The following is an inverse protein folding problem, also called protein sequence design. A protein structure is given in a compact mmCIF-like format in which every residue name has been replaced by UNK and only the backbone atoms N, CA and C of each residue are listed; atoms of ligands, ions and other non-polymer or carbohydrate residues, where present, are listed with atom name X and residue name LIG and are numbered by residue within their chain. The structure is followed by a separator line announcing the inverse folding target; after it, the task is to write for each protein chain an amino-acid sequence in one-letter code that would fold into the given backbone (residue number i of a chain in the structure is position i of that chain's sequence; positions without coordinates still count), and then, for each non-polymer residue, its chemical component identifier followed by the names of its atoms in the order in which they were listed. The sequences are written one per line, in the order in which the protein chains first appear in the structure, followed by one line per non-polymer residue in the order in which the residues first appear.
data_IF_971115875631
#
_entry.id   IF_971115875631
#
_cell.length_a   1.000
_cell.length_b   1.000
_cell.length_c   1.000
_cell.angle_alpha   90.00
_cell.angle_beta   90.00
_cell.angle_gamma   90.00
#
_symmetry.space_group_name_H-M   'P 1'
#
loop_
_entity.id
_entity.type
_entity.pdbx_description
1 polymer ?
#
# COMPACT_ATOMS: atom_id res chain seq x y z
N UNK A 1 -29.63 23.88 41.52
CA UNK A 1 -28.30 23.58 40.53
C UNK A 1 -29.18 22.34 39.93
N UNK A 2 -29.04 21.16 40.11
CA UNK A 2 -29.64 20.24 39.60
C UNK A 2 -30.81 20.16 38.77
N UNK A 3 -31.94 21.27 38.83
CA UNK A 3 -33.43 21.38 38.66
C UNK A 3 -32.81 20.87 36.74
N UNK A 4 -33.86 20.39 35.97
CA UNK A 4 -34.10 20.50 34.53
C UNK A 4 -33.72 22.03 34.16
N UNK A 5 -33.52 22.14 33.04
CA UNK A 5 -33.78 23.22 32.37
C UNK A 5 -34.28 23.31 30.59
N UNK A 6 -33.81 22.06 30.12
CA UNK A 6 -34.62 21.30 28.93
C UNK A 6 -33.91 20.16 28.53
N UNK A 7 -34.45 19.59 27.80
CA UNK A 7 -34.24 17.91 27.26
C UNK A 7 -34.31 18.26 25.96
N UNK A 8 -33.00 17.03 25.58
CA UNK A 8 -32.60 16.51 24.33
C UNK A 8 -32.92 15.31 23.88
N UNK A 9 -33.85 14.51 23.53
CA UNK A 9 -34.03 13.24 23.08
C UNK A 9 -33.72 12.58 24.62
N UNK A 10 -33.22 12.14 24.89
CA UNK A 10 -32.56 11.12 26.40
C UNK A 10 -32.23 11.82 27.29
N UNK A 11 -31.62 12.91 26.94
CA UNK A 11 -30.22 13.87 27.62
C UNK A 11 -30.88 15.07 28.17
N UNK A 12 -30.80 14.59 30.01
CA UNK A 12 -31.64 16.31 30.22
C UNK A 12 -30.25 16.86 31.08
N UNK A 13 -30.88 18.43 30.41
CA UNK A 13 -29.96 19.23 30.49
C UNK A 13 -30.27 20.22 31.71
N UNK A 14 -29.66 20.75 32.39
CA UNK A 14 -29.56 20.83 34.01
C UNK A 14 -29.54 22.44 34.36
N UNK A 15 -29.84 23.31 35.11
CA UNK A 15 -29.23 24.97 35.64
C UNK A 15 -27.91 24.86 35.94
N UNK A 16 -27.24 23.77 36.22
CA UNK A 16 -26.22 23.62 36.49
C UNK A 16 -24.96 23.97 35.36
N UNK A 17 -25.53 22.94 34.19
CA UNK A 17 -25.09 22.95 33.10
C UNK A 17 -24.54 23.91 32.22
N UNK A 18 -25.80 24.92 31.96
CA UNK A 18 -25.63 26.36 32.00
C UNK A 18 -24.58 27.19 33.00
N UNK A 19 -24.90 27.08 33.47
CA UNK A 19 -24.21 28.11 35.02
C UNK A 19 -22.77 27.59 34.47
N UNK A 20 -22.00 26.59 34.58
CA UNK A 20 -20.45 26.09 34.02
C UNK A 20 -20.19 26.26 32.84
N UNK A 21 -21.64 26.70 31.52
CA UNK A 21 -21.65 27.64 29.98
C UNK A 21 -21.02 29.04 30.53
N UNK A 22 -21.96 29.46 31.56
CA UNK A 22 -21.58 31.00 31.61
C UNK A 22 -20.35 31.30 32.16
N UNK A 23 -19.90 30.18 33.18
CA UNK A 23 -18.68 30.35 33.96
C UNK A 23 -17.58 30.53 32.86
N UNK A 24 -17.49 29.68 31.76
CA UNK A 24 -16.65 29.52 30.69
C UNK A 24 -16.48 31.02 29.59
N UNK A 25 -17.72 30.93 29.69
CA UNK A 25 -18.29 32.59 28.95
C UNK A 25 -17.82 33.98 29.07
N UNK A 26 -17.44 34.03 30.49
CA UNK A 26 -17.58 35.12 31.26
C UNK A 26 -16.00 36.17 30.62
N UNK A 27 -15.00 35.42 30.34
CA UNK A 27 -14.07 36.51 29.73
C UNK A 27 -14.27 36.99 28.40
N UNK A 28 -15.22 36.32 27.63
CA UNK A 28 -15.41 36.93 26.47
C UNK A 28 -16.54 38.47 26.51
N UNK A 29 -16.95 38.49 27.94
CA UNK A 29 -17.33 39.62 28.38
C UNK A 29 -16.89 40.72 29.30
N UNK A 30 -16.06 40.54 29.55
CA UNK A 30 -15.14 41.44 30.46
C UNK A 30 -14.67 42.81 29.50
N UNK A 31 -15.00 43.93 30.26
CA UNK A 31 -15.36 45.43 30.17
C UNK A 31 -16.12 45.43 28.52
N UNK A 32 -17.26 45.01 28.57
CA UNK A 32 -17.95 45.11 27.59
C UNK A 32 -19.18 45.55 28.36
N UNK A 33 -19.48 46.79 27.74
CA UNK A 33 -20.92 47.38 28.58
C UNK A 33 -22.72 46.45 27.45
N UNK A 34 -22.73 45.40 28.09
CA UNK A 34 -23.79 44.92 27.44
C UNK A 34 -25.04 44.27 28.66
N UNK A 35 -26.23 44.97 28.68
CA UNK A 35 -26.86 44.01 29.87
C UNK A 35 -26.80 42.70 29.94
N UNK A 36 -26.85 42.64 31.25
CA UNK A 36 -27.13 40.96 31.72
C UNK A 36 -27.71 39.98 31.27
N UNK A 37 -29.09 40.60 31.04
CA UNK A 37 -30.17 39.66 30.33
C UNK A 37 -29.82 39.49 29.07
N UNK A 38 -29.18 40.41 28.18
CA UNK A 38 -28.86 39.96 26.66
C UNK A 38 -27.75 39.35 26.82
N UNK A 39 -26.73 39.63 27.63
CA UNK A 39 -25.23 38.02 27.79
C UNK A 39 -25.95 36.65 28.21
N UNK A 40 -27.11 36.77 29.12
CA UNK A 40 -27.88 35.37 29.42
C UNK A 40 -28.83 34.68 28.00
N UNK A 41 -29.35 35.74 27.65
CA UNK A 41 -30.27 35.47 26.52
C UNK A 41 -29.47 34.70 25.23
N UNK A 42 -27.86 35.35 25.29
CA UNK A 42 -27.33 35.41 23.92
C UNK A 42 -26.55 33.62 24.07
N UNK A 43 -25.80 33.88 25.75
CA UNK A 43 -25.44 32.28 25.94
C UNK A 43 -26.28 31.55 25.71
N UNK A 44 -27.71 31.47 26.40
CA UNK A 44 -28.49 29.89 26.48
C UNK A 44 -29.33 29.97 25.16
N UNK A 45 -28.79 30.62 24.05
CA UNK A 45 -29.29 30.44 22.75
C UNK A 45 -28.07 29.27 22.60
N UNK A 46 -27.06 30.05 22.71
CA UNK A 46 -25.69 29.16 22.05
C UNK A 46 -25.45 28.18 22.81
N UNK A 47 -25.85 27.75 24.25
CA UNK A 47 -25.57 27.04 24.63
C UNK A 47 -26.79 25.72 24.76
N UNK A 48 -28.30 26.00 23.94
CA UNK A 48 -28.88 25.29 23.22
C UNK A 48 -28.55 24.57 22.29
N UNK A 49 -28.26 25.78 21.81
CA UNK A 49 -27.95 24.98 19.91
C UNK A 49 -26.33 23.90 20.18
N UNK A 50 -25.01 24.51 20.70
CA UNK A 50 -24.39 23.64 21.01
C UNK A 50 -24.55 22.09 21.53
N UNK A 51 -25.76 22.09 22.58
CA UNK A 51 -26.21 20.90 23.37
C UNK A 51 -26.85 20.05 22.41
N UNK A 52 -27.76 20.96 21.58
CA UNK A 52 -28.85 20.01 20.55
C UNK A 52 -27.73 19.38 19.52
N UNK A 53 -26.78 20.14 18.61
CA UNK A 53 -25.85 19.79 18.35
C UNK A 53 -24.69 18.36 18.34
N UNK A 54 -24.58 18.59 19.51
CA UNK A 54 -23.62 17.04 20.25
C UNK A 54 -24.92 16.34 20.72
N UNK A 55 -25.88 16.32 21.21
CA UNK A 55 -26.49 15.38 21.10
C UNK A 55 -26.89 14.67 20.36
N UNK A 56 -27.15 15.32 18.70
CA UNK A 56 -27.00 14.35 17.61
C UNK A 56 -25.94 13.67 16.94
N UNK A 57 -24.93 14.66 17.10
CA UNK A 57 -23.42 13.84 16.68
C UNK A 57 -22.70 12.91 17.47
N UNK A 58 -23.56 12.91 18.74
CA UNK A 58 -22.78 11.45 20.03
C UNK A 58 -23.99 10.53 19.77
N UNK A 59 -25.11 10.88 18.90
CA UNK A 59 -26.39 9.93 18.50
C UNK A 59 -26.41 9.53 17.03
N UNK A 60 -25.47 10.23 16.13
CA UNK A 60 -25.55 9.69 14.57
C UNK A 60 -25.11 8.38 14.46
N UNK A 61 -24.59 7.34 14.86
CA UNK A 61 -24.82 6.18 14.76
C UNK A 61 -26.00 5.51 15.07
N UNK A 62 -26.80 5.97 15.60
CA UNK A 62 -27.86 5.66 15.78
C UNK A 62 -29.18 6.11 15.34
N UNK A 63 -29.69 7.43 14.64
CA UNK A 63 -30.08 7.90 14.11
C UNK A 63 -30.26 8.12 12.65
N UNK A 64 -28.71 7.92 12.16
CA UNK A 64 -28.47 7.42 10.73
C UNK A 64 -27.58 5.77 10.64
N UNK A 65 -28.96 5.54 9.75
CA UNK A 65 -28.39 4.06 9.37
C UNK A 65 -27.31 4.00 8.49
N UNK A 66 -27.09 5.01 7.37
CA UNK A 66 -25.88 4.82 6.82
C UNK A 66 -24.79 5.11 7.26
N UNK A 67 -24.54 6.04 8.33
CA UNK A 67 -23.58 6.62 9.30
C UNK A 67 -23.29 5.36 9.83
N UNK A 68 -24.05 4.67 11.03
CA UNK A 68 -24.60 3.35 11.72
C UNK A 68 -23.73 2.40 10.89
N UNK A 69 -23.74 1.97 9.58
CA UNK A 69 -23.28 0.92 8.67
C UNK A 69 -21.98 1.44 8.59
N UNK A 70 -21.61 2.43 7.92
CA UNK A 70 -20.25 2.93 7.68
C UNK A 70 -19.38 2.38 8.78
N UNK A 71 -19.52 3.18 10.10
CA UNK A 71 -18.80 3.29 10.94
C UNK A 71 -18.94 1.70 12.19
N UNK A 72 -20.01 0.75 11.63
CA UNK A 72 -19.73 -0.91 12.01
C UNK A 72 -19.12 -1.22 10.82
N UNK A 73 -18.83 -1.16 9.69
CA UNK A 73 -17.93 -1.54 8.96
C UNK A 73 -16.00 -1.58 8.81
N UNK A 74 -16.09 -0.19 9.76
CA UNK A 74 -15.11 -0.16 9.64
C UNK A 74 -14.12 -0.75 11.66
N UNK A 75 -15.39 -0.55 12.57
CA UNK A 75 -15.21 -1.44 13.40
C UNK A 75 -14.69 -2.83 13.17
N UNK A 76 -15.85 -3.43 12.52
CA UNK A 76 -15.88 -4.96 12.39
C UNK A 76 -14.23 -5.06 11.48
N UNK A 77 -13.69 -4.36 10.36
CA UNK A 77 -12.17 -4.06 9.81
C UNK A 77 -11.52 -4.04 10.48
N UNK A 78 -11.23 -3.04 11.05
CA UNK A 78 -10.34 -3.10 12.28
C UNK A 78 -10.40 -4.48 13.43
N UNK A 79 -11.29 -4.85 13.38
CA UNK A 79 -11.30 -6.28 14.30
C UNK A 79 -10.98 -7.44 13.66
N UNK A 80 -11.31 -7.46 12.31
CA UNK A 80 -10.71 -8.25 11.08
C UNK A 80 -8.85 -8.42 10.98
N UNK A 81 -8.95 -7.02 10.94
CA UNK A 81 -7.14 -6.37 10.63
C UNK A 81 -5.76 -7.35 11.63
N UNK A 82 -6.77 -6.74 13.39
CA UNK A 82 -6.05 -7.11 14.28
C UNK A 82 -5.95 -8.57 14.70
N UNK A 83 -7.33 -9.47 14.11
CA UNK A 83 -6.97 -11.09 14.14
C UNK A 83 -5.75 -11.39 12.72
N UNK A 84 -6.00 -11.05 11.83
CA UNK A 84 -4.97 -11.10 10.48
C UNK A 84 -3.74 -11.12 11.35
N UNK A 85 -3.14 -10.02 11.59
CA UNK A 85 -2.04 -9.59 11.81
C UNK A 85 -1.60 -10.41 13.16
N UNK A 86 -2.37 -10.51 14.12
CA UNK A 86 -1.91 -12.04 14.88
C UNK A 86 -1.55 -13.31 14.47
N UNK A 87 -2.85 -13.35 13.95
CA UNK A 87 -3.05 -15.36 13.72
C UNK A 87 -2.26 -15.69 12.18
N UNK A 88 -1.90 -14.63 11.11
CA UNK A 88 -1.49 -14.68 9.89
C UNK A 88 -0.15 -14.21 10.16
N UNK A 89 -0.38 -12.40 10.17
CA UNK A 89 0.99 -11.89 9.43
C UNK A 89 2.42 -12.23 10.65
N UNK A 90 1.97 -11.82 11.50
CA UNK A 90 3.12 -12.45 12.67
C UNK A 90 3.54 -13.71 13.10
N UNK A 91 2.18 -14.44 13.07
CA UNK A 91 2.70 -15.74 13.27
C UNK A 91 3.63 -16.33 12.03
N UNK A 92 3.58 -15.66 10.49
CA UNK A 92 4.31 -16.30 9.91
C UNK A 92 5.56 -15.40 9.27
N UNK A 93 5.54 -14.51 10.17
CA UNK A 93 7.09 -13.07 10.42
C UNK A 93 7.92 -13.99 11.22
N UNK A 94 7.60 -14.00 11.93
CA UNK A 94 7.98 -14.49 13.61
C UNK A 94 8.67 -16.26 13.55
N UNK A 95 7.99 -17.11 12.98
CA UNK A 95 8.39 -18.56 12.76
C UNK A 95 9.61 -18.73 11.55
N UNK A 96 10.43 -18.48 12.20
CA UNK A 96 12.09 -18.50 11.48
C UNK A 96 12.19 -20.02 11.27
N UNK A 97 11.68 -21.07 11.62
CA UNK A 97 11.89 -22.89 11.74
C UNK A 97 11.01 -22.97 10.11
N UNK A 98 9.86 -22.51 10.74
CA UNK A 98 9.23 -23.10 9.63
C UNK A 98 9.06 -22.02 8.56
N UNK A 99 9.33 -21.37 8.43
CA UNK A 99 10.19 -20.47 6.98
C UNK A 99 11.23 -21.28 6.02
N UNK A 100 11.66 -21.56 7.04
CA UNK A 100 12.93 -21.99 6.32
C UNK A 100 12.61 -23.53 5.98
N UNK A 101 11.88 -24.44 6.74
CA UNK A 101 11.02 -25.40 6.10
C UNK A 101 10.34 -25.03 4.83
N UNK A 102 9.32 -24.45 5.14
CA UNK A 102 8.38 -24.31 3.97
C UNK A 102 9.57 -23.87 2.79
N UNK A 103 10.68 -23.06 2.95
CA UNK A 103 11.66 -22.66 1.97
C UNK A 103 12.15 -24.10 1.25
N UNK A 104 12.71 -25.00 2.33
CA UNK A 104 13.26 -25.96 1.57
C UNK A 104 12.46 -27.14 1.05
N UNK A 105 11.05 -27.51 1.83
CA UNK A 105 10.36 -28.40 0.45
C UNK A 105 9.81 -27.40 -0.84
N UNK A 106 9.60 -25.86 -0.97
CA UNK A 106 9.26 -25.03 -1.92
C UNK A 106 10.00 -24.72 -2.92
N UNK A 107 11.45 -25.23 -2.93
CA UNK A 107 12.74 -24.47 -3.12
C UNK A 107 12.54 -24.18 -5.12
N UNK A 108 12.17 -25.00 -5.70
CA UNK A 108 12.44 -25.11 -7.04
C UNK A 108 11.22 -23.67 -7.42
N UNK A 109 10.09 -23.41 -6.34
CA UNK A 109 9.55 -21.86 -6.99
C UNK A 109 10.54 -21.05 -6.72
N UNK A 110 11.53 -20.61 -6.35
CA UNK A 110 12.19 -19.64 -6.09
C UNK A 110 13.83 -19.65 -6.51
N UNK A 111 13.45 -19.50 -8.03
CA UNK A 111 13.94 -19.14 -9.11
C UNK A 111 14.85 -18.20 -9.32
N UNK A 112 16.31 -17.35 -9.68
CA UNK A 112 16.36 -16.94 -10.68
C UNK A 112 16.29 -17.44 -11.94
N UNK A 113 15.57 -16.46 -12.96
CA UNK A 113 15.29 -16.90 -14.28
C UNK A 113 16.74 -16.43 -14.62
N UNK A 114 17.09 -16.80 -16.54
CA UNK A 114 18.16 -16.49 -16.95
C UNK A 114 18.77 -15.07 -16.72
N UNK A 115 19.78 -14.89 -16.35
CA UNK A 115 20.42 -13.43 -16.16
C UNK A 115 21.62 -13.45 -17.05
N UNK A 116 21.96 -12.16 -17.12
CA UNK A 116 23.16 -11.75 -17.77
C UNK A 116 24.07 -10.85 -16.95
N UNK A 117 24.68 -11.46 -17.02
CA UNK A 117 26.43 -9.98 -16.10
C UNK A 117 26.91 -9.29 -17.88
N UNK A 118 26.22 -7.96 -17.64
CA UNK A 118 26.67 -7.24 -18.66
C UNK A 118 26.57 -5.95 -18.49
N UNK A 119 27.15 -5.15 -19.49
CA UNK A 119 27.29 -3.52 -19.77
C UNK A 119 26.26 -3.54 -20.23
N UNK A 120 25.39 -2.35 -20.56
CA UNK A 120 24.87 -1.81 -21.32
C UNK A 120 24.93 -0.36 -21.62
N UNK A 121 25.11 0.07 -22.68
CA UNK A 121 25.66 1.15 -23.03
C UNK A 121 24.21 1.92 -23.99
N UNK A 122 23.77 2.79 -23.65
CA UNK A 122 22.97 3.26 -24.31
C UNK A 122 22.72 5.14 -24.62
N UNK A 123 22.83 5.45 -26.11
CA UNK A 123 22.79 7.07 -26.39
C UNK A 123 21.70 7.32 -27.53
N UNK A 124 21.08 8.49 -27.38
CA UNK A 124 20.16 8.65 -28.66
C UNK A 124 20.75 9.02 -29.93
N UNK A 125 22.03 9.04 -30.02
CA UNK A 125 22.33 8.68 -31.32
C UNK A 125 23.20 7.35 -31.53
N UNK A 126 22.65 7.13 -32.97
CA UNK A 126 23.54 5.68 -33.98
C UNK A 126 25.37 5.66 -34.00
N UNK A 127 25.40 7.17 -34.27
CA UNK A 127 26.95 7.05 -34.07
C UNK A 127 27.69 7.22 -32.84
N UNK A 128 27.05 7.57 -32.25
CA UNK A 128 27.78 7.87 -30.50
C UNK A 128 28.23 5.90 -30.17
N UNK A 129 26.90 5.44 -30.58
CA UNK A 129 26.83 3.78 -30.31
C UNK A 129 28.06 3.09 -30.91
N UNK A 130 27.79 3.38 -32.27
CA UNK A 130 29.37 3.05 -33.23
C UNK A 130 30.32 2.86 -32.85
N UNK A 131 30.88 4.05 -32.16
CA UNK A 131 32.02 4.52 -31.58
C UNK A 131 32.29 3.46 -30.11
N UNK A 132 31.32 3.46 -29.16
CA UNK A 132 31.05 2.59 -28.14
C UNK A 132 31.19 1.70 -28.43
N UNK A 133 30.53 0.81 -29.43
CA UNK A 133 30.65 -0.74 -29.80
C UNK A 133 32.11 -0.91 -30.20
N UNK A 134 33.00 -0.04 -31.11
CA UNK A 134 34.20 -0.16 -31.18
C UNK A 134 35.26 -0.59 -30.16
N UNK A 135 35.06 0.79 -29.29
CA UNK A 135 36.14 0.70 -27.63
C UNK A 135 35.96 -0.30 -27.23
N UNK A 136 34.49 -0.93 -26.99
CA UNK A 136 34.07 -2.32 -26.07
C UNK A 136 35.10 -3.16 -26.89
N UNK A 137 34.38 -3.77 -27.99
CA UNK A 137 35.60 -4.53 -29.07
C UNK A 137 37.17 -4.56 -28.95
N UNK A 138 37.92 -3.20 -28.63
CA UNK A 138 38.92 -3.37 -28.05
C UNK A 138 39.36 -3.42 -26.47
N UNK A 139 38.29 -3.77 -25.72
CA UNK A 139 38.94 -4.15 -24.36
C UNK A 139 38.49 -2.91 -23.66
N UNK A 140 38.30 -1.66 -23.94
CA UNK A 140 38.30 -0.25 -23.31
C UNK A 140 37.19 -0.43 -22.11
N UNK A 141 37.48 -0.20 -20.52
CA UNK A 141 36.38 -0.22 -19.64
C UNK A 141 35.65 0.66 -20.67
N UNK A 142 34.02 0.48 -19.38
CA UNK A 142 33.19 1.99 -20.15
C UNK A 142 32.93 2.86 -19.53
N UNK A 143 34.32 3.30 -17.73
CA UNK A 143 34.42 4.26 -17.65
C UNK A 143 35.36 5.69 -18.23
N UNK A 144 36.59 4.37 -18.70
CA UNK A 144 37.49 5.34 -20.09
C UNK A 144 36.02 5.75 -21.33
N UNK A 145 35.31 4.81 -21.92
CA UNK A 145 34.72 5.36 -22.85
C UNK A 145 33.77 6.12 -22.19
N UNK A 146 33.45 6.19 -21.38
CA UNK A 146 32.38 7.44 -20.56
C UNK A 146 32.81 8.93 -20.57
N UNK A 147 34.50 8.88 -19.87
CA UNK A 147 35.03 9.85 -20.00
C UNK A 147 35.59 10.10 -21.60
N UNK A 148 35.71 9.39 -22.10
CA UNK A 148 36.19 9.67 -23.72
C UNK A 148 34.89 10.62 -24.46
N UNK A 149 33.82 10.23 -24.35
CA UNK A 149 32.46 10.45 -25.60
C UNK A 149 31.80 11.92 -24.62
N UNK A 150 31.49 11.55 -23.05
CA UNK A 150 30.56 12.57 -22.58
C UNK A 150 31.87 14.17 -22.08
N UNK A 151 31.38 14.89 -22.67
CA UNK A 151 31.71 16.24 -21.98
C UNK A 151 31.18 16.72 -20.87
N UNK A 152 31.19 18.25 -20.36
CA UNK A 152 31.07 19.09 -19.04
C UNK A 152 29.26 19.31 -19.94
N UNK A 153 29.76 19.57 -21.07
CA UNK A 153 28.20 20.50 -21.37
C UNK A 153 27.53 19.38 -22.33
N UNK A 154 27.60 17.60 -22.85
CA UNK A 154 26.88 17.28 -23.53
C UNK A 154 27.05 14.97 -22.84
N UNK A 155 26.00 14.88 -22.14
CA UNK A 155 26.50 13.41 -22.11
C UNK A 155 25.88 12.96 -23.11
N UNK A 156 26.76 12.35 -23.74
CA UNK A 156 26.18 11.08 -25.12
C UNK A 156 26.07 9.75 -25.18
N UNK A 157 26.67 9.17 -23.64
CA UNK A 157 26.32 7.97 -23.31
C UNK A 157 26.19 7.62 -22.16
N UNK A 158 25.43 6.95 -21.92
CA UNK A 158 25.62 6.04 -20.37
C UNK A 158 25.33 4.94 -20.34
N UNK A 159 26.18 4.41 -19.12
CA UNK A 159 26.48 3.30 -18.79
C UNK A 159 25.65 2.33 -17.16
N UNK A 160 24.98 1.34 -17.71
CA UNK A 160 24.64 0.34 -16.60
C UNK A 160 25.26 -0.80 -16.46
N UNK A 161 25.67 -1.06 -15.47
CA UNK A 161 26.96 -2.42 -14.91
C UNK A 161 25.49 -2.99 -13.96
N UNK A 162 25.54 -4.66 -14.49
CA UNK A 162 24.59 -5.61 -12.98
C UNK A 162 24.61 -6.59 -13.85
N UNK A 163 24.05 -7.70 -12.79
CA UNK A 163 23.21 -8.76 -13.42
C UNK A 163 22.02 -8.85 -13.63
N UNK A 164 21.35 -8.51 -14.48
CA UNK A 164 20.05 -8.41 -14.96
C UNK A 164 19.45 -9.53 -15.71
N UNK A 165 17.71 -10.34 -15.39
CA UNK A 165 17.28 -11.12 -15.81
C UNK A 165 17.09 -10.60 -17.47
N UNK A 166 16.94 -11.84 -18.36
CA UNK A 166 17.38 -11.40 -19.92
C UNK A 166 15.25 -10.68 -20.49
N UNK A 167 14.54 -11.18 -19.31
CA UNK A 167 13.20 -10.41 -19.50
C UNK A 167 13.23 -8.51 -18.86
N UNK A 168 14.19 -7.92 -18.55
CA UNK A 168 14.33 -7.06 -17.71
C UNK A 168 14.24 -5.95 -18.96
N UNK A 169 13.16 -4.84 -18.82
CA UNK A 169 13.23 -3.58 -19.32
C UNK A 169 13.75 -2.46 -19.94
N UNK A 170 14.74 -3.17 -19.07
CA UNK A 170 16.20 -2.67 -19.61
C UNK A 170 17.28 -3.15 -20.91
N UNK A 171 16.74 -4.18 -21.44
CA UNK A 171 17.28 -4.93 -22.34
C UNK A 171 16.46 -5.00 -23.71
N UNK A 172 16.66 -5.48 -24.89
CA UNK A 172 15.89 -5.27 -26.26
C UNK A 172 15.44 -6.54 -26.15
N UNK A 173 14.27 -6.77 -26.40
CA UNK A 173 13.20 -7.92 -25.96
C UNK A 173 13.85 -8.74 -27.50
N UNK A 174 14.77 -8.72 -27.90
CA UNK A 174 15.07 -9.21 -29.02
C UNK A 174 16.71 -9.96 -29.22
N UNK A 175 17.28 -9.40 -27.98
CA UNK A 175 18.36 -9.16 -27.35
C UNK A 175 18.93 -10.95 -27.49
N UNK A 176 20.09 -11.32 -28.83
CA UNK A 176 20.60 -12.49 -28.70
C UNK A 176 21.80 -12.91 -27.79
N UNK A 177 21.58 -13.83 -27.11
CA UNK A 177 22.24 -14.12 -25.94
C UNK A 177 23.41 -14.93 -25.78
N UNK A 178 24.48 -13.88 -26.15
CA UNK A 178 25.72 -14.50 -26.89
C UNK A 178 26.80 -13.86 -25.81
N UNK A 179 27.90 -14.20 -25.33
CA UNK A 179 29.05 -13.33 -24.67
C UNK A 179 30.15 -12.88 -25.62
N UNK A 180 30.49 -11.35 -24.88
CA UNK A 180 30.82 -10.33 -25.92
C UNK A 180 30.07 -9.35 -26.35
N UNK A 181 30.17 -8.44 -26.83
CA UNK A 181 29.76 -7.17 -27.50
C UNK A 181 28.66 -7.49 -28.53
N UNK A 182 27.56 -6.89 -28.36
CA UNK A 182 26.28 -6.90 -29.10
C UNK A 182 26.36 -6.34 -30.81
N UNK A 183 25.54 -6.61 -31.13
CA UNK A 183 24.77 -5.99 -32.26
C UNK A 183 24.30 -4.43 -31.87
N UNK A 184 24.36 -3.32 -32.83
CA UNK A 184 23.82 -2.01 -32.00
C UNK A 184 21.87 -2.35 -32.19
N UNK A 185 21.27 -2.14 -30.67
CA UNK A 185 19.71 -2.50 -30.88
C UNK A 185 19.29 -0.94 -31.01
N UNK A 186 17.96 -0.40 -31.32
CA UNK A 186 17.16 0.13 -31.41
C UNK A 186 15.82 0.16 -30.23
N UNK A 187 16.36 0.69 -29.05
CA UNK A 187 15.41 0.07 -28.12
C UNK A 187 14.96 1.14 -27.20
N UNK A 188 13.04 1.43 -26.96
CA UNK A 188 13.09 2.48 -26.13
C UNK A 188 13.34 3.94 -26.39
N UNK A 189 13.38 4.35 -27.73
CA UNK A 189 13.72 5.41 -28.68
C UNK A 189 15.39 6.06 -27.98
N UNK A 190 16.25 4.86 -27.87
CA UNK A 190 17.71 4.97 -27.55
C UNK A 190 18.44 4.06 -28.92
N UNK A 191 19.79 3.91 -29.20
CA UNK A 191 19.99 3.52 -29.59
C UNK A 191 21.41 2.59 -28.39
N UNK A 192 21.39 1.11 -28.34
CA UNK A 192 21.92 0.65 -27.40
C UNK A 192 23.30 -0.35 -28.02
N UNK A 193 24.16 -0.52 -26.82
CA UNK A 193 25.35 -1.74 -27.28
C UNK A 193 25.28 -2.58 -25.50
N UNK A 194 25.22 -3.72 -25.75
CA UNK A 194 25.38 -4.31 -24.83
C UNK A 194 26.69 -5.56 -24.71
N UNK A 195 27.28 -5.59 -23.66
CA UNK A 195 28.32 -6.24 -23.72
C UNK A 195 27.99 -7.36 -22.16
N UNK A 196 27.88 -8.50 -22.98
CA UNK A 196 27.53 -9.52 -21.88
C UNK A 196 29.00 -10.36 -21.74
N UNK A 197 29.47 -10.02 -20.33
CA UNK A 197 29.75 -11.18 -20.00
C UNK A 197 30.49 -12.30 -19.20
N UNK A 198 28.88 -12.57 -18.98
CA UNK A 198 28.17 -13.78 -18.77
C UNK A 198 27.18 -14.17 -18.54
N UNK A 199 27.07 -15.06 -19.35
CA UNK A 199 25.24 -15.89 -19.15
C UNK A 199 25.16 -16.81 -17.60
N UNK A 200 24.36 -16.19 -17.25
CA UNK A 200 24.03 -17.15 -16.30
C UNK A 200 22.36 -17.68 -16.08
N UNK A 201 22.36 -19.36 -16.23
CA UNK A 201 21.28 -19.90 -16.50
C UNK A 201 20.61 -19.55 -15.11
N UNK A 202 19.40 -20.58 -15.40
CA UNK A 202 18.28 -20.57 -14.27
C UNK A 202 19.04 -21.13 -12.80
N UNK A 203 18.90 -20.64 -11.62
CA UNK A 203 19.28 -21.10 -10.54
C UNK A 203 18.43 -20.68 -9.71
N UNK A 204 18.40 -21.28 -8.22
CA UNK A 204 17.18 -21.55 -7.34
C UNK A 204 18.11 -20.52 -6.48
N UNK A 205 17.71 -19.27 -6.04
CA UNK A 205 17.77 -18.03 -4.87
C UNK A 205 17.82 -18.92 -3.86
N UNK A 206 18.62 -18.42 -2.93
CA UNK A 206 18.80 -18.57 -1.46
C UNK A 206 17.98 -18.26 -0.77
N UNK A 207 17.75 -18.67 0.47
CA UNK A 207 17.20 -18.39 1.53
C UNK A 207 16.54 -17.06 1.76
N UNK A 208 17.98 -16.32 1.82
CA UNK A 208 17.74 -14.80 1.93
C UNK A 208 17.67 -14.00 0.57
N UNK A 209 17.62 -14.51 -0.19
CA UNK A 209 17.35 -13.35 -1.69
C UNK A 209 15.74 -13.83 -1.65
N UNK A 210 15.38 -14.89 -1.55
CA UNK A 210 13.84 -15.26 -1.62
C UNK A 210 12.94 -14.78 -0.22
N UNK A 211 13.42 -14.38 0.79
CA UNK A 211 12.89 -13.91 1.83
C UNK A 211 12.04 -13.42 2.12
N UNK A 212 11.78 -12.36 0.89
CA UNK A 212 10.12 -11.44 0.93
C UNK A 212 9.21 -12.87 0.75
N UNK A 213 9.76 -13.30 -0.62
CA UNK A 213 8.63 -14.03 -1.50
C UNK A 213 8.10 -15.17 -0.61
N UNK A 214 9.03 -16.05 0.14
CA UNK A 214 8.98 -16.90 1.18
C UNK A 214 8.02 -16.05 2.08
N UNK A 215 8.33 -15.46 2.84
CA UNK A 215 7.12 -14.86 3.80
C UNK A 215 5.71 -14.89 3.34
N UNK A 216 5.65 -14.22 2.18
CA UNK A 216 4.23 -13.96 1.43
C UNK A 216 3.41 -15.20 1.37
N UNK A 217 4.20 -16.26 0.44
CA UNK A 217 3.87 -17.85 0.33
C UNK A 217 3.40 -18.36 1.52
N UNK A 218 4.69 -18.21 2.72
CA UNK A 218 4.06 -19.13 3.63
C UNK A 218 2.93 -18.21 4.75
N UNK A 219 2.41 -16.90 4.32
CA UNK A 219 1.51 -16.34 5.33
C UNK A 219 0.16 -16.68 4.49
N UNK A 220 0.24 -17.05 3.31
CA UNK A 220 -0.82 -17.39 2.86
C UNK A 220 -0.90 -18.84 2.88
N UNK A 221 0.14 -19.46 2.85
CA UNK A 221 -0.14 -21.73 3.81
C UNK A 221 -0.89 -21.18 5.04
N UNK A 222 -0.26 -20.45 6.01
CA UNK A 222 -0.57 -20.02 7.27
C UNK A 222 -2.44 -19.73 7.11
N UNK A 223 -2.37 -19.02 6.84
CA UNK A 223 -4.27 -18.26 6.34
C UNK A 223 -5.34 -19.64 5.56
N UNK A 224 -4.41 -20.06 4.38
CA UNK A 224 -5.02 -21.38 4.24
C UNK A 224 -5.52 -22.46 5.67
N UNK A 225 -4.69 -22.88 6.39
CA UNK A 225 -4.77 -23.63 6.93
C UNK A 225 -5.67 -23.48 8.81
N UNK A 226 -5.50 -21.65 8.56
CA UNK A 226 -6.31 -21.44 9.49
C UNK A 226 -7.88 -21.43 9.04
N UNK A 227 -7.93 -20.57 8.19
CA UNK A 227 -9.50 -20.36 7.16
C UNK A 227 -10.01 -22.23 7.32
N UNK A 228 -9.08 -23.16 6.90
CA UNK A 228 -9.55 -24.58 7.24
C UNK A 228 -9.76 -25.10 8.96
N UNK A 229 -8.80 -24.85 9.65
CA UNK A 229 -9.51 -25.18 11.21
C UNK A 229 -10.81 -23.99 11.47
N UNK A 230 -10.94 -22.92 11.03
CA UNK A 230 -12.26 -22.39 11.78
C UNK A 230 -13.60 -22.92 11.08
N UNK A 231 -12.98 -23.70 9.56
CA UNK A 231 -14.53 -24.15 8.90
C UNK A 231 -14.86 -25.36 9.33
N UNK A 232 -13.97 -25.98 10.13
CA UNK A 232 -13.81 -27.26 10.75
C UNK A 232 -14.71 -27.37 12.33
N UNK A 233 -14.32 -26.08 12.83
CA UNK A 233 -14.54 -25.55 14.16
C UNK A 233 -16.15 -24.97 14.02
N UNK A 234 -16.58 -24.25 13.31
CA UNK A 234 -17.55 -23.67 12.67
C UNK A 234 -18.57 -24.23 11.35
N UNK A 235 -19.36 -24.89 12.42
CA UNK A 235 -20.66 -24.92 10.90
C UNK A 235 -21.16 -24.09 10.39
N UNK A 236 -20.78 -23.86 9.11
CA UNK A 236 -21.17 -22.65 8.36
C UNK A 236 -22.91 -23.37 7.48
N UNK A 237 -23.73 -22.91 7.41
CA UNK A 237 -25.51 -23.26 7.47
C UNK A 237 -25.74 -21.97 5.80
N UNK A 238 -25.42 -22.51 4.94
CA UNK A 238 -26.11 -21.38 3.72
C UNK A 238 -27.28 -21.57 3.82
N UNK A 239 -28.53 -20.51 3.45
CA UNK A 239 -29.83 -20.54 2.89
C UNK A 239 -29.51 -20.56 1.44
N UNK A 240 -29.81 -21.26 0.87
CA UNK A 240 -29.93 -21.45 -0.58
C UNK A 240 -30.88 -20.88 -1.17
N UNK A 241 -32.03 -20.66 -0.76
CA UNK A 241 -33.39 -19.93 -1.28
C UNK A 241 -33.01 -18.21 -1.05
N UNK A 242 -32.83 -18.09 0.00
CA UNK A 242 -32.29 -16.22 -0.11
C UNK A 242 -30.90 -16.20 -0.70
N UNK A 243 -29.73 -16.89 -0.56
CA UNK A 243 -28.67 -16.66 -1.52
C UNK A 243 -29.31 -16.25 -2.88
N UNK A 244 -30.67 -17.13 -3.49
CA UNK A 244 -30.41 -16.82 -4.94
C UNK A 244 -31.51 -15.77 -5.11
N UNK A 245 -32.55 -15.26 -4.17
CA UNK A 245 -32.78 -14.29 -3.98
C UNK A 245 -32.60 -13.28 -3.95
N UNK A 246 -31.30 -12.86 -2.89
CA UNK A 246 -30.41 -11.84 -3.50
C UNK A 246 -29.14 -11.97 -4.72
N UNK A 247 -28.62 -13.20 -5.14
CA UNK A 247 -28.46 -12.97 -6.34
C UNK A 247 -29.19 -12.72 -7.67
N UNK A 248 -30.48 -12.73 -7.70
CA UNK A 248 -31.67 -12.16 -8.88
C UNK A 248 -31.87 -10.77 -8.51
N UNK A 249 -31.34 -10.53 -7.25
CA UNK A 249 -32.02 -8.80 -7.08
C UNK A 249 -30.77 -8.17 -7.34
N UNK A 250 -29.54 -8.62 -6.97
CA UNK A 250 -28.42 -7.84 -7.80
C UNK A 250 -27.95 -7.72 -9.49
N UNK A 251 -28.48 -8.76 -9.75
CA UNK A 251 -28.39 -8.89 -11.39
C UNK A 251 -29.54 -7.56 -12.11
N UNK A 252 -30.88 -7.97 -11.11
CA UNK A 252 -31.99 -6.62 -11.85
C UNK A 252 -31.54 -5.14 -11.42
N UNK A 253 -30.79 -5.03 -10.74
CA UNK A 253 -30.70 -3.55 -10.44
C UNK A 253 -29.21 -3.12 -11.13
N UNK A 254 -28.82 -3.49 -12.23
CA UNK A 254 -27.78 -3.46 -12.80
C UNK A 254 -28.05 -2.76 -14.60
N UNK A 255 -29.06 -3.42 -14.91
CA UNK A 255 -30.05 -2.74 -15.86
C UNK A 255 -31.23 -1.83 -15.73
#
# INVERSE_FOLDING_TARGET
ANRELFKVGTKVVTYNDFANHLLGSQKVYFEKSIPFSAIVEKEYNAFQESTILKYHEDNLEFENEDFGLILKEYRDGLLLFDLMEKEVWNAASTDTLGLKSYYDKHASNYVWNTRIDAIVASSAKKEDMLKVKNMLESGQSSDDISTALNTESEQKVIFTKGTMEVTNQSLPSDLELKEGVSKIYNYNDAFHVILIDKIVPTTNKTFEEARGKVVSDYQSFIEENWIKGLNERYKVEINDAELSKVKSQIKTNKN
#
